data_IF_267514071276
#
_entry.id   IF_267514071276
#
_cell.length_a   1.000
_cell.length_b   1.000
_cell.length_c   1.000
_cell.angle_alpha   90.00
_cell.angle_beta   90.00
_cell.angle_gamma   90.00
#
_symmetry.space_group_name_H-M   'P 1'
#
loop_
_entity.id
_entity.type
_entity.pdbx_description
1 polymer ?
#
# COMPACT_ATOMS: atom_id res chain seq x y z
N UNK A 1 29.04 22.18 -31.11
CA UNK A 1 27.43 22.02 -31.11
C UNK A 1 26.64 21.33 -29.53
N UNK A 2 25.80 22.15 -29.04
CA UNK A 2 25.37 21.52 -27.56
C UNK A 2 24.97 19.81 -28.06
N UNK A 3 24.93 19.23 -27.46
CA UNK A 3 24.46 17.64 -27.54
C UNK A 3 22.38 17.91 -27.92
N UNK A 4 22.10 16.99 -28.17
CA UNK A 4 20.44 17.13 -28.13
C UNK A 4 20.07 17.12 -26.83
N UNK A 5 20.84 15.93 -26.54
CA UNK A 5 20.58 15.91 -24.49
C UNK A 5 21.06 17.09 -23.64
N UNK A 6 21.74 17.73 -23.86
CA UNK A 6 21.99 18.90 -23.02
C UNK A 6 20.90 20.02 -23.53
N UNK A 7 20.40 20.22 -24.46
CA UNK A 7 19.53 20.98 -24.79
C UNK A 7 18.13 20.54 -24.36
N UNK A 8 18.00 19.46 -24.27
CA UNK A 8 16.79 18.25 -23.92
C UNK A 8 16.82 18.99 -22.20
N UNK A 9 17.77 18.25 -21.39
CA UNK A 9 18.12 18.87 -19.81
C UNK A 9 18.08 20.37 -19.53
N UNK A 10 17.74 20.92 -20.60
CA UNK A 10 18.49 22.88 -20.26
C UNK A 10 16.79 23.35 -20.93
N UNK A 11 15.67 22.30 -20.90
CA UNK A 11 14.60 23.11 -21.65
C UNK A 11 14.51 24.23 -23.07
N UNK A 12 15.51 23.77 -23.56
CA UNK A 12 16.32 24.62 -24.44
C UNK A 12 15.24 24.07 -26.29
N UNK A 13 14.17 23.34 -25.80
CA UNK A 13 13.57 22.76 -26.96
C UNK A 13 12.17 23.32 -27.24
N UNK A 14 11.21 23.81 -27.90
CA UNK A 14 9.80 24.06 -27.30
C UNK A 14 9.03 22.70 -27.42
N UNK A 15 7.95 22.97 -26.81
CA UNK A 15 6.99 21.78 -26.20
C UNK A 15 6.45 21.46 -27.60
N UNK A 16 6.12 20.33 -28.14
CA UNK A 16 5.81 19.85 -29.53
C UNK A 16 4.17 20.08 -29.51
N UNK A 17 3.82 20.09 -30.52
CA UNK A 17 2.14 20.02 -30.91
C UNK A 17 1.43 19.21 -30.59
N UNK A 18 2.60 17.95 -30.63
CA UNK A 18 1.84 16.93 -30.16
C UNK A 18 2.42 15.48 -29.16
N UNK A 19 1.87 14.77 -28.17
CA UNK A 19 2.15 14.03 -27.74
C UNK A 19 2.28 12.57 -28.45
N UNK A 20 3.75 11.70 -28.31
CA UNK A 20 3.36 10.40 -28.50
C UNK A 20 2.98 9.54 -27.29
N UNK A 21 1.47 8.53 -27.14
CA UNK A 21 1.49 7.90 -25.92
C UNK A 21 1.28 6.18 -26.48
N UNK A 22 1.08 5.49 -25.60
CA UNK A 22 0.86 3.98 -25.64
C UNK A 22 -0.47 3.84 -24.65
N UNK A 23 -1.58 3.94 -25.17
CA UNK A 23 -2.61 3.63 -24.31
C UNK A 23 -2.68 2.15 -24.12
N UNK A 24 -3.44 1.52 -23.11
CA UNK A 24 -3.36 0.52 -23.25
C UNK A 24 -5.45 -0.03 -23.24
N UNK A 25 -5.96 -1.17 -24.27
CA UNK A 25 -7.51 -1.07 -24.26
C UNK A 25 -7.58 -2.36 -24.08
N UNK A 26 -7.02 -3.04 -23.38
CA UNK A 26 -7.55 -4.34 -23.38
C UNK A 26 -6.03 -5.18 -22.52
N UNK A 27 -6.42 -6.83 -22.29
CA UNK A 27 -5.35 -7.62 -22.01
C UNK A 27 -4.44 -8.00 -23.63
N UNK A 28 -3.17 -8.09 -22.89
CA UNK A 28 -2.37 -8.76 -24.30
C UNK A 28 -2.02 -7.30 -24.19
N UNK A 29 -0.29 -7.75 -24.87
CA UNK A 29 0.54 -6.60 -25.55
C UNK A 29 0.12 -6.27 -26.81
N UNK A 30 -0.90 -6.86 -27.57
CA UNK A 30 -1.32 -6.35 -28.61
C UNK A 30 -2.17 -5.35 -28.70
N UNK A 31 -3.29 -5.44 -27.06
CA UNK A 31 -4.14 -4.47 -26.84
C UNK A 31 -3.24 -2.74 -26.38
N UNK A 32 -1.60 -2.40 -26.95
CA UNK A 32 -1.42 -1.71 -26.31
C UNK A 32 -0.94 -0.30 -27.43
N UNK A 33 -1.59 0.71 -27.47
CA UNK A 33 -1.46 1.15 -28.74
C UNK A 33 -2.36 1.22 -30.14
N UNK A 34 -2.15 1.50 -30.83
CA UNK A 34 -2.99 1.16 -32.17
C UNK A 34 -2.13 0.38 -33.18
N UNK A 35 -2.62 -0.66 -34.30
CA UNK A 35 -1.62 -1.56 -34.93
C UNK A 35 -0.32 -1.29 -34.56
N UNK A 36 0.09 -1.71 -33.34
CA UNK A 36 1.68 -1.69 -32.79
C UNK A 36 2.07 -0.68 -32.66
N UNK A 37 1.64 0.45 -32.68
CA UNK A 37 2.21 1.75 -32.86
C UNK A 37 1.73 2.72 -31.51
N UNK A 38 2.52 3.79 -31.60
CA UNK A 38 1.93 4.56 -30.27
C UNK A 38 1.20 5.80 -31.00
N UNK A 39 0.44 6.42 -30.30
CA UNK A 39 -0.87 7.11 -31.15
C UNK A 39 -0.25 8.45 -30.55
N UNK A 40 -0.83 9.53 -31.69
CA UNK A 40 -0.75 10.91 -31.88
C UNK A 40 -1.50 11.76 -31.01
N UNK A 41 -1.40 12.58 -30.16
CA UNK A 41 -2.38 13.52 -29.43
C UNK A 41 -1.76 14.59 -29.18
N UNK A 42 -3.00 15.74 -29.43
CA UNK A 42 -2.50 17.29 -29.36
C UNK A 42 -1.69 17.20 -27.57
N UNK A 43 -0.54 17.68 -27.49
CA UNK A 43 -0.05 18.61 -26.17
C UNK A 43 -1.73 19.36 -25.27
N UNK A 44 -1.94 18.78 -24.43
CA UNK A 44 -2.78 19.43 -23.65
C UNK A 44 -2.36 20.99 -22.81
N UNK A 45 -3.43 22.01 -22.59
CA UNK A 45 -2.88 23.18 -21.92
C UNK A 45 -3.67 22.41 -20.34
N UNK A 46 -2.40 23.02 -19.13
CA UNK A 46 -3.02 22.67 -18.05
C UNK A 46 -3.88 24.10 -17.62
N UNK A 47 -4.69 23.31 -16.94
CA UNK A 47 -6.05 24.48 -16.29
C UNK A 47 -5.37 24.76 -14.53
N UNK A 48 -6.15 25.73 -14.34
CA UNK A 48 -5.71 26.32 -13.33
C UNK A 48 -4.70 25.80 -11.95
N UNK A 49 -5.17 24.43 -12.11
CA UNK A 49 -4.70 23.70 -10.82
C UNK A 49 -4.65 22.02 -10.90
N UNK A 50 -3.48 22.42 -12.77
CA UNK A 50 -2.78 21.60 -13.46
C UNK A 50 -0.93 21.78 -13.61
N UNK A 51 -0.55 20.70 -13.97
CA UNK A 51 0.92 21.05 -14.37
C UNK A 51 0.92 19.66 -15.53
N UNK A 52 1.33 20.63 -16.66
CA UNK A 52 2.02 20.13 -18.03
C UNK A 52 3.48 19.30 -17.48
N UNK A 53 3.44 18.12 -17.54
CA UNK A 53 4.66 17.69 -17.42
C UNK A 53 5.32 16.93 -18.40
N UNK A 54 6.40 16.77 -19.03
CA UNK A 54 7.31 15.78 -19.93
C UNK A 54 7.58 14.71 -19.32
N UNK A 55 7.49 13.56 -19.57
CA UNK A 55 7.87 12.30 -19.10
C UNK A 55 9.50 12.25 -19.66
N UNK A 56 10.51 12.27 -18.78
CA UNK A 56 11.91 12.41 -19.17
C UNK A 56 12.34 10.63 -18.75
N UNK A 57 11.93 9.82 -18.03
CA UNK A 57 12.26 8.42 -18.14
C UNK A 57 11.04 7.42 -17.51
N UNK A 58 11.26 6.05 -18.03
CA UNK A 58 10.21 5.67 -17.14
C UNK A 58 10.46 4.05 -17.22
N UNK A 59 10.14 3.48 -15.66
CA UNK A 59 11.03 2.40 -15.44
C UNK A 59 9.38 1.17 -15.69
N UNK A 60 10.00 -0.21 -16.25
CA UNK A 60 9.05 -1.31 -16.33
C UNK A 60 9.64 -2.66 -15.25
N UNK A 61 7.93 -2.55 -14.45
CA UNK A 61 8.03 -3.05 -13.58
C UNK A 61 7.26 -4.80 -14.01
N UNK A 62 7.68 -5.63 -13.12
CA UNK A 62 6.89 -6.83 -13.30
C UNK A 62 5.54 -6.51 -13.17
N UNK A 63 4.74 -5.40 -12.34
CA UNK A 63 3.13 -5.12 -12.20
C UNK A 63 2.40 -4.63 -13.38
N UNK A 64 3.51 -4.17 -13.98
CA UNK A 64 3.16 -3.87 -15.74
C UNK A 64 2.82 -5.24 -16.27
N UNK A 65 3.70 -6.05 -16.33
CA UNK A 65 3.20 -7.51 -16.61
C UNK A 65 1.71 -7.91 -16.49
N UNK A 66 1.65 -7.67 -14.88
CA UNK A 66 0.12 -8.50 -14.15
C UNK A 66 -0.60 -7.53 -15.20
N UNK A 67 -0.76 -6.37 -15.41
CA UNK A 67 -1.99 -5.36 -15.90
C UNK A 67 -1.87 -5.95 -17.15
N UNK A 68 -1.22 -5.89 -18.49
CA UNK A 68 -1.42 -6.06 -19.31
C UNK A 68 -1.84 -7.79 -19.60
N UNK A 69 -1.37 -8.85 -18.65
CA UNK A 69 -1.82 -10.17 -18.41
C UNK A 69 -3.85 -9.75 -18.49
N UNK A 70 -3.72 -8.85 -16.96
CA UNK A 70 -5.29 -8.91 -16.21
C UNK A 70 -6.31 -8.01 -17.06
N UNK A 71 -5.59 -7.19 -17.54
CA UNK A 71 -6.82 -5.91 -18.48
C UNK A 71 -7.50 -5.28 -17.72
N UNK A 72 -8.68 -5.40 -18.04
CA UNK A 72 -9.93 -4.94 -17.00
C UNK A 72 -10.25 -5.58 -16.20
N UNK A 73 -10.12 -6.60 -15.85
CA UNK A 73 -10.06 -7.70 -14.36
C UNK A 73 -9.01 -7.57 -13.40
N UNK A 74 -7.76 -6.76 -14.00
CA UNK A 74 -6.73 -6.06 -12.77
C UNK A 74 -7.26 -5.59 -11.31
N UNK A 75 -7.41 -5.76 -10.23
CA UNK A 75 -8.21 -5.26 -8.85
C UNK A 75 -7.89 -3.45 -8.98
N UNK A 76 -6.97 -2.89 -9.16
CA UNK A 76 -6.68 -1.60 -9.32
C UNK A 76 -7.31 -1.10 -10.43
N UNK A 77 -7.67 -1.76 -11.44
CA UNK A 77 -8.71 -0.94 -13.08
C UNK A 77 -9.99 -0.97 -11.92
N UNK A 78 -10.82 -1.56 -10.97
CA UNK A 78 -12.10 -1.50 -10.56
C UNK A 78 -13.14 -1.90 -11.97
N UNK A 79 -13.06 -3.06 -12.43
CA UNK A 79 -13.59 -3.45 -13.66
C UNK A 79 -13.64 -2.55 -14.72
N UNK A 80 -13.00 -1.73 -14.99
CA UNK A 80 -13.24 -0.72 -16.54
C UNK A 80 -12.96 -1.26 -17.29
N UNK A 81 -13.82 -0.89 -18.52
CA UNK A 81 -13.82 -1.73 -19.75
C UNK A 81 -12.54 -0.35 -20.45
N UNK A 82 -11.39 -1.04 -20.47
CA UNK A 82 -10.78 -0.61 -21.11
C UNK A 82 -10.28 -0.05 -22.85
N UNK A 83 -11.57 -0.59 -23.61
CA UNK A 83 -11.92 0.00 -24.69
C UNK A 83 -12.37 0.91 -24.98
N UNK A 84 -13.11 1.54 -23.81
CA UNK A 84 -14.25 2.91 -23.47
C UNK A 84 -13.34 3.88 -22.76
N UNK A 85 -12.52 3.70 -21.89
CA UNK A 85 -11.59 4.28 -20.59
C UNK A 85 -10.31 3.43 -21.05
N UNK A 86 -9.45 3.68 -22.09
CA UNK A 86 -7.86 2.97 -21.60
C UNK A 86 -7.59 3.68 -20.72
N UNK A 87 -6.50 3.07 -20.29
CA UNK A 87 -5.28 3.21 -19.43
C UNK A 87 -3.82 3.44 -20.52
N UNK A 88 -2.63 3.64 -19.58
CA UNK A 88 -1.27 4.01 -19.70
C UNK A 88 -0.50 2.96 -18.32
N UNK A 89 0.19 2.18 -18.66
CA UNK A 89 1.54 1.93 -17.99
C UNK A 89 2.56 2.79 -17.64
N UNK A 90 3.41 2.11 -16.65
CA UNK A 90 4.69 3.36 -16.56
C UNK A 90 4.10 3.98 -15.45
N UNK A 91 4.22 3.80 -13.81
CA UNK A 91 4.42 3.67 -12.51
C UNK A 91 5.46 4.35 -11.50
N UNK A 92 6.47 3.81 -12.45
CA UNK A 92 7.80 4.48 -12.33
C UNK A 92 8.11 5.36 -13.13
N UNK A 93 8.10 6.64 -13.29
CA UNK A 93 8.33 7.87 -14.10
C UNK A 93 9.12 8.89 -12.97
N UNK A 94 10.01 9.77 -13.79
CA UNK A 94 10.72 10.71 -13.46
C UNK A 94 10.18 11.75 -14.89
N UNK A 95 9.96 12.97 -14.14
CA UNK A 95 9.03 13.81 -14.70
C UNK A 95 9.81 15.23 -15.14
N UNK A 96 9.44 16.18 -15.43
CA UNK A 96 10.30 17.29 -15.57
C UNK A 96 8.29 18.66 -16.06
N UNK A 97 8.70 19.05 -15.17
CA UNK A 97 7.70 20.30 -15.19
C UNK A 97 7.90 21.25 -16.19
N UNK A 98 6.51 21.35 -17.31
CA UNK A 98 6.66 22.15 -18.74
C UNK A 98 6.05 23.36 -18.68
N UNK A 99 4.32 23.44 -17.59
CA UNK A 99 3.87 24.57 -17.67
C UNK A 99 3.07 24.25 -15.91
N UNK A 100 2.78 25.41 -15.95
CA UNK A 100 2.42 25.25 -14.40
C UNK A 100 0.67 26.11 -13.97
N UNK A 101 -0.33 25.75 -13.78
CA UNK A 101 -1.39 25.84 -13.41
C UNK A 101 -1.31 27.54 -12.85
N UNK A 102 -1.86 28.66 -12.87
CA UNK A 102 -1.98 29.47 -12.02
C UNK A 102 -2.18 29.29 -10.36
N UNK A 103 -3.36 28.62 -10.47
CA UNK A 103 -3.33 28.06 -8.95
C UNK A 103 -1.73 27.25 -7.65
N UNK A 104 -0.83 26.96 -9.07
CA UNK A 104 -0.06 26.37 -8.61
C UNK A 104 1.54 26.68 -8.46
N UNK A 105 1.49 28.00 -9.14
CA UNK A 105 2.46 28.70 -9.13
C UNK A 105 3.51 29.05 -7.98
N UNK A 106 3.10 29.24 -6.82
CA UNK A 106 3.78 29.25 -5.54
C UNK A 106 4.21 27.84 -5.55
N UNK A 107 3.96 26.75 -5.59
CA UNK A 107 4.44 26.08 -5.31
C UNK A 107 5.37 24.69 -6.15
N UNK A 108 5.08 25.45 -7.41
CA UNK A 108 5.52 24.53 -8.62
C UNK A 108 6.88 25.56 -9.43
N UNK A 109 7.44 25.01 -9.73
CA UNK A 109 8.56 26.01 -10.98
C UNK A 109 8.56 24.91 -12.73
N UNK A 110 8.66 25.58 -13.16
CA UNK A 110 9.09 25.16 -14.78
C UNK A 110 10.33 24.40 -14.56
N UNK A 111 11.02 22.93 -15.50
CA UNK A 111 12.11 22.88 -15.27
C UNK A 111 12.44 22.15 -13.59
N UNK A 112 11.38 22.08 -13.13
CA UNK A 112 11.94 21.57 -11.94
C UNK A 112 11.57 20.01 -12.20
N UNK A 113 12.09 18.99 -11.59
CA UNK A 113 12.20 17.41 -11.76
C UNK A 113 11.30 16.62 -10.63
N UNK A 114 10.81 15.62 -10.50
CA UNK A 114 9.85 15.06 -9.85
C UNK A 114 10.28 13.26 -9.95
N UNK A 115 10.13 12.46 -9.20
CA UNK A 115 9.78 11.06 -9.15
C UNK A 115 8.57 11.00 -8.92
N UNK A 116 7.65 9.88 -9.23
CA UNK A 116 6.34 9.79 -8.80
C UNK A 116 6.40 8.34 -7.63
N UNK A 117 5.41 9.06 -6.85
CA UNK A 117 4.85 7.95 -5.72
C UNK A 117 3.57 7.49 -6.64
N UNK A 118 3.36 6.23 -6.96
CA UNK A 118 2.51 5.59 -8.03
C UNK A 118 1.24 5.58 -7.18
N UNK A 119 1.69 5.60 -5.88
CA UNK A 119 0.02 4.53 -4.96
C UNK A 119 -0.70 6.13 -4.31
N UNK A 120 -1.91 6.21 -4.90
CA UNK A 120 -2.56 7.53 -4.35
C UNK A 120 -3.77 7.07 -3.50
N UNK A 121 -3.71 7.71 -2.38
CA UNK A 121 -4.86 7.52 -1.67
C UNK A 121 -5.55 8.54 -1.13
N UNK A 122 -6.68 8.82 -1.50
CA UNK A 122 -7.76 10.13 -1.45
C UNK A 122 -9.07 9.63 -1.01
N UNK A 123 -9.48 10.47 0.55
CA UNK A 123 -10.87 9.74 1.19
C UNK A 123 -11.26 8.65 1.12
N UNK A 124 -10.18 7.70 1.82
CA UNK A 124 -10.21 6.40 1.61
C UNK A 124 -10.28 5.60 0.75
N UNK A 125 -10.30 5.81 -0.66
CA UNK A 125 -10.03 5.07 -1.84
C UNK A 125 -8.98 5.43 -2.40
N UNK A 126 -8.37 3.75 -2.45
CA UNK A 126 -6.86 3.67 -3.30
C UNK A 126 -7.08 3.52 -4.81
N UNK A 127 -5.97 4.57 -4.90
CA UNK A 127 -5.61 4.67 -6.84
C UNK A 127 -3.98 4.64 -6.90
N UNK A 128 -3.93 4.11 -8.04
CA UNK A 128 -2.34 4.04 -8.73
C UNK A 128 -2.17 5.14 -10.00
N UNK A 129 -1.06 5.79 -9.94
CA UNK A 129 -0.52 5.79 -11.42
C UNK A 129 0.22 5.00 -11.96
N UNK A 130 -0.05 4.88 -13.68
CA UNK A 130 0.01 3.77 -14.20
C UNK A 130 -1.02 2.47 -14.31
N UNK A 131 -2.11 3.17 -13.37
CA UNK A 131 -3.71 1.71 -13.61
C UNK A 131 -4.54 3.00 -13.63
N UNK A 132 -5.40 3.03 -12.46
CA UNK A 132 -6.17 3.75 -12.21
C UNK A 132 -6.09 5.27 -12.85
N UNK A 133 -4.98 5.91 -12.38
CA UNK A 133 -4.59 7.04 -13.16
C UNK A 133 -3.65 7.03 -14.35
N UNK A 134 -3.74 6.93 -15.42
CA UNK A 134 -2.91 6.96 -16.52
C UNK A 134 -1.46 7.43 -16.51
N UNK A 135 -0.54 6.52 -16.44
CA UNK A 135 0.62 6.32 -16.39
C UNK A 135 1.40 6.95 -17.39
N UNK A 136 2.85 7.19 -17.04
CA UNK A 136 4.32 7.54 -17.86
C UNK A 136 4.67 7.35 -19.05
N UNK A 137 3.61 5.82 -19.90
CA UNK A 137 4.22 5.78 -21.09
C UNK A 137 3.63 7.10 -22.16
N UNK A 138 4.11 7.91 -22.21
CA UNK A 138 3.74 8.92 -23.21
C UNK A 138 4.96 10.12 -23.14
N UNK A 139 4.88 11.01 -23.99
CA UNK A 139 5.91 12.22 -23.90
C UNK A 139 5.24 13.30 -22.70
N UNK A 140 4.43 13.50 -22.93
CA UNK A 140 3.44 14.67 -22.00
C UNK A 140 2.53 14.49 -21.51
N UNK A 141 2.06 14.65 -20.54
CA UNK A 141 0.64 14.74 -20.14
C UNK A 141 0.18 15.67 -18.80
N UNK A 142 -1.17 15.62 -18.49
CA UNK A 142 -1.63 16.21 -17.33
C UNK A 142 -1.32 15.56 -15.74
N UNK A 143 -0.79 16.41 -14.85
CA UNK A 143 -0.78 16.42 -13.47
C UNK A 143 -1.71 16.77 -12.67
N UNK A 144 -2.98 16.53 -12.10
CA UNK A 144 -4.07 17.25 -11.81
C UNK A 144 -4.30 16.78 -10.11
N UNK A 145 -5.16 17.38 -9.39
CA UNK A 145 -5.42 17.40 -8.31
C UNK A 145 -5.52 15.94 -7.57
N UNK A 146 -5.56 14.81 -8.10
CA UNK A 146 -5.80 13.37 -8.22
C UNK A 146 -4.11 12.78 -7.74
N UNK A 147 -3.64 13.54 -8.05
CA UNK A 147 -2.06 13.31 -7.95
C UNK A 147 -1.11 14.33 -6.90
N UNK A 148 -1.73 15.72 -7.09
CA UNK A 148 -1.07 16.55 -5.81
C UNK A 148 -1.56 16.94 -4.89
N UNK A 149 -2.80 16.25 -4.29
CA UNK A 149 -4.32 16.93 -3.13
C UNK A 149 -4.26 15.15 -2.74
N UNK A 150 -3.29 14.47 -2.29
CA UNK A 150 -3.87 12.79 -1.54
C UNK A 150 -3.81 13.40 -0.24
N UNK A 151 -4.05 12.25 0.88
CA UNK A 151 -4.34 12.22 1.71
C UNK A 151 -3.15 12.17 2.78
N UNK A 152 -2.02 11.88 1.88
CA UNK A 152 -0.70 12.18 2.40
C UNK A 152 -0.19 13.38 1.68
N UNK A 153 -0.68 14.39 0.80
CA UNK A 153 0.22 15.18 0.34
C UNK A 153 0.43 15.34 -0.96
N UNK A 154 1.22 15.95 -1.43
CA UNK A 154 1.52 15.58 -3.35
C UNK A 154 1.76 14.16 -3.35
N UNK A 155 1.94 12.92 -4.67
CA UNK A 155 2.77 12.27 -4.78
C UNK A 155 3.70 12.33 -5.74
N UNK A 156 3.94 14.00 -5.94
CA UNK A 156 5.41 13.93 -6.60
C UNK A 156 6.45 14.72 -5.63
N UNK A 157 7.35 13.68 -5.61
CA UNK A 157 8.82 13.79 -4.65
C UNK A 157 9.92 14.48 -5.88
N UNK A 158 10.49 15.86 -5.51
CA UNK A 158 11.53 16.06 -6.08
C UNK A 158 12.73 15.88 -5.84
N UNK A 159 12.97 15.73 -6.71
CA UNK A 159 14.51 15.02 -6.72
C UNK A 159 15.77 16.06 -7.57
N UNK A 160 16.65 15.90 -7.09
CA UNK A 160 17.74 16.81 -7.32
C UNK A 160 18.12 16.43 -8.70
N UNK A 161 18.44 17.65 -9.10
CA UNK A 161 19.15 17.22 -10.46
C UNK A 161 20.31 17.09 -11.22
N UNK A 162 21.12 16.67 -10.07
CA UNK A 162 22.24 16.01 -9.89
C UNK A 162 21.86 14.12 -10.38
N UNK A 163 21.04 13.67 -10.20
CA UNK A 163 20.62 12.49 -10.74
C UNK A 163 19.99 12.34 -12.16
N UNK A 164 20.65 11.60 -12.41
CA UNK A 164 20.31 11.17 -13.76
C UNK A 164 18.87 10.94 -14.00
N UNK A 165 18.07 11.20 -15.46
CA UNK A 165 16.58 10.85 -15.36
C UNK A 165 16.31 9.27 -15.36
N UNK A 166 17.10 8.27 -16.12
CA UNK A 166 16.49 6.93 -15.09
C UNK A 166 16.79 6.56 -13.91
N UNK A 167 18.30 7.05 -13.50
CA UNK A 167 18.03 7.27 -12.15
C UNK A 167 16.90 7.61 -11.21
N UNK A 168 16.39 8.48 -11.29
CA UNK A 168 15.44 8.89 -10.93
C UNK A 168 14.12 8.29 -10.61
N UNK A 169 13.92 7.49 -12.50
CA UNK A 169 12.78 6.90 -12.37
C UNK A 169 12.85 5.54 -11.37
N UNK A 170 14.00 4.79 -11.44
CA UNK A 170 14.32 3.66 -10.49
C UNK A 170 13.96 4.06 -8.78
N UNK A 171 13.40 5.60 -8.69
CA UNK A 171 13.39 5.26 -7.22
C UNK A 171 12.01 5.07 -6.39
N UNK A 172 11.38 4.61 -6.82
CA UNK A 172 10.39 3.98 -6.91
C UNK A 172 10.84 2.61 -6.33
N UNK A 173 11.60 1.64 -7.28
CA UNK A 173 11.36 0.30 -6.45
C UNK A 173 12.16 0.44 -5.92
N UNK A 174 13.23 1.30 -5.61
CA UNK A 174 14.51 1.22 -4.32
C UNK A 174 13.61 1.86 -3.24
N UNK A 175 12.83 2.87 -3.33
CA UNK A 175 11.73 2.90 -2.53
C UNK A 175 10.58 1.43 -1.65
N UNK A 176 10.35 0.73 -2.35
CA UNK A 176 9.99 -0.56 -2.28
C UNK A 176 10.87 -1.31 -1.20
N UNK A 177 12.16 -1.59 -1.80
CA UNK A 177 13.70 -2.32 -1.26
C UNK A 177 13.53 -1.54 0.24
N UNK A 178 13.67 -0.07 0.21
CA UNK A 178 14.14 0.65 1.33
C UNK A 178 12.88 0.36 2.56
N UNK A 179 12.06 0.29 2.15
CA UNK A 179 10.41 0.16 2.77
C UNK A 179 10.31 -1.30 3.39
N UNK A 180 10.98 -1.95 3.10
CA UNK A 180 11.05 -3.77 3.43
C UNK A 180 12.21 -3.79 5.15
N UNK A 181 13.23 -2.73 4.82
CA UNK A 181 13.75 -2.38 5.88
C UNK A 181 13.89 -1.32 7.03
N UNK A 182 12.49 -0.92 6.70
CA UNK A 182 12.33 0.47 7.52
C UNK A 182 10.57 0.18 8.07
N UNK A 183 10.79 0.13 9.61
CA UNK A 183 9.62 0.07 10.70
C UNK A 183 8.25 0.59 10.01
N UNK A 184 7.64 -0.21 9.59
CA UNK A 184 5.86 0.26 9.16
C UNK A 184 5.16 -0.06 10.19
N UNK A 185 4.96 -1.01 10.86
CA UNK A 185 3.76 -1.34 11.57
C UNK A 185 3.93 -0.54 13.30
N UNK A 186 3.03 -1.14 13.76
CA UNK A 186 2.62 -0.12 14.97
C UNK A 186 3.28 -1.01 16.06
N UNK A 187 4.17 -0.54 16.99
CA UNK A 187 4.57 -1.19 18.06
C UNK A 187 4.09 -1.32 19.34
N UNK A 188 2.74 -1.15 19.31
CA UNK A 188 1.69 -0.64 20.83
C UNK A 188 0.62 -1.12 19.92
N UNK A 189 -0.66 -1.59 20.59
CA UNK A 189 -2.30 -1.56 20.15
C UNK A 189 -2.96 -0.52 19.26
N UNK A 190 -3.37 -0.14 18.53
CA UNK A 190 -4.14 1.07 17.93
C UNK A 190 -4.81 1.81 19.06
N UNK A 191 -4.20 2.85 19.12
CA UNK A 191 -4.53 4.42 19.91
C UNK A 191 -5.88 4.60 19.42
N UNK A 192 -7.49 4.83 20.01
CA UNK A 192 -8.44 5.05 19.61
C UNK A 192 -9.14 3.70 18.64
N UNK A 193 -8.26 2.61 18.56
CA UNK A 193 -8.66 1.41 17.61
C UNK A 193 -9.60 0.44 18.22
N UNK A 194 -10.45 -0.45 17.59
CA UNK A 194 -11.27 -1.65 17.64
C UNK A 194 -9.60 -2.81 17.72
N UNK A 195 -9.95 -3.60 19.41
CA UNK A 195 -9.38 -4.36 18.88
C UNK A 195 -10.10 -6.11 19.47
N UNK A 196 -9.97 -7.02 18.99
CA UNK A 196 -10.46 -8.33 19.21
C UNK A 196 -9.38 -8.93 19.63
N UNK A 197 -9.62 -10.06 20.41
CA UNK A 197 -9.05 -10.93 21.76
C UNK A 197 -9.85 -12.35 21.16
N UNK A 198 -9.59 -13.14 20.55
CA UNK A 198 -9.95 -14.48 20.16
C UNK A 198 -9.20 -15.51 21.10
N UNK A 199 -10.13 -16.28 22.04
CA UNK A 199 -9.52 -17.48 23.17
C UNK A 199 -9.77 -18.63 22.26
N UNK A 200 -9.92 -19.93 23.43
CA UNK A 200 -10.13 -20.87 23.06
C UNK A 200 -10.73 -21.49 23.95
N UNK A 201 -11.99 -22.61 23.90
CA UNK A 201 -13.00 -22.36 24.94
C UNK A 201 -12.57 -23.61 25.80
N UNK A 202 -11.21 -24.22 26.07
CA UNK A 202 -10.62 -25.06 26.33
C UNK A 202 -9.19 -24.85 27.02
N UNK A 203 -8.71 -23.56 26.93
CA UNK A 203 -7.72 -22.86 26.93
C UNK A 203 -7.82 -22.03 28.61
N UNK A 204 -7.06 -23.38 29.22
CA UNK A 204 -6.74 -22.97 30.72
C UNK A 204 -5.41 -21.87 31.39
N UNK A 205 -4.56 -21.04 30.07
CA UNK A 205 -3.80 -20.44 30.19
C UNK A 205 -4.41 -19.39 30.80
N UNK A 206 -3.45 -19.00 31.90
CA UNK A 206 -3.67 -17.68 32.20
C UNK A 206 -3.00 -16.54 31.58
N UNK A 207 -3.63 -15.49 30.88
CA UNK A 207 -2.96 -14.61 30.40
C UNK A 207 -2.38 -13.43 30.87
N UNK A 208 -1.55 -12.58 30.56
CA UNK A 208 -1.45 -11.28 30.73
C UNK A 208 -1.40 -10.46 29.57
N UNK A 209 -1.34 -8.88 30.02
CA UNK A 209 -1.40 -7.71 29.07
C UNK A 209 -0.79 -6.99 29.83
N UNK A 210 0.40 -6.28 29.85
CA UNK A 210 0.90 -5.83 30.80
C UNK A 210 0.94 -4.08 30.47
N UNK A 211 0.93 -3.79 29.05
CA UNK A 211 0.81 -2.77 28.68
C UNK A 211 0.02 -2.53 27.26
N UNK A 212 -0.70 -1.33 27.51
CA UNK A 212 -1.09 -1.39 25.80
C UNK A 212 -2.82 -1.64 25.59
N UNK A 213 -3.21 -2.42 26.82
CA UNK A 213 -4.59 -2.58 26.70
C UNK A 213 -5.72 -1.83 26.93
N UNK A 214 -5.08 -0.15 27.63
CA UNK A 214 -5.98 0.77 27.62
C UNK A 214 -5.49 1.84 26.10
N UNK A 215 -5.31 1.38 24.94
CA UNK A 215 -5.01 2.14 24.06
C UNK A 215 -6.44 1.74 22.82
N UNK A 216 -6.80 0.91 23.14
CA UNK A 216 -7.95 0.73 21.99
C UNK A 216 -9.24 1.25 22.46
N UNK A 217 -10.32 2.35 21.64
CA UNK A 217 -11.30 2.31 22.10
C UNK A 217 -12.65 1.42 22.58
N UNK A 218 -12.33 0.25 21.77
CA UNK A 218 -13.34 -1.06 22.33
C UNK A 218 -12.17 -1.94 22.33
N UNK A 219 -12.51 -2.93 23.03
CA UNK A 219 -11.81 -4.00 23.37
C UNK A 219 -12.95 -5.41 23.08
N UNK A 220 -13.22 -6.12 21.80
CA UNK A 220 -14.34 -7.22 21.78
C UNK A 220 -13.28 -8.92 22.03
N UNK A 221 -13.79 -9.50 22.99
CA UNK A 221 -13.60 -10.56 23.46
C UNK A 221 -14.50 -12.17 23.16
N UNK A 222 -13.54 -13.08 22.78
CA UNK A 222 -14.84 -14.06 22.15
C UNK A 222 -13.99 -15.04 22.84
N UNK A 223 -14.62 -16.13 23.57
CA UNK A 223 -14.68 -16.96 24.23
C UNK A 223 -12.82 -17.27 25.27
N UNK A 224 -13.14 -16.11 25.76
CA UNK A 224 -11.54 -15.62 26.91
C UNK A 224 -12.12 -16.45 27.94
N UNK A 225 -10.97 -16.79 28.97
CA UNK A 225 -11.06 -17.15 29.93
C UNK A 225 -11.59 -15.91 31.31
N UNK A 226 -11.87 -16.62 32.35
CA UNK A 226 -12.77 -16.00 32.96
C UNK A 226 -11.83 -14.87 33.95
N UNK A 227 -10.09 -15.34 33.77
CA UNK A 227 -9.24 -14.29 34.26
C UNK A 227 -8.93 -13.21 33.50
N UNK A 228 -8.39 -13.55 32.07
CA UNK A 228 -8.26 -12.90 31.32
C UNK A 228 -9.73 -11.45 30.70
N UNK A 229 -10.75 -12.38 30.80
CA UNK A 229 -11.87 -11.22 30.69
C UNK A 229 -11.95 -10.32 32.35
N UNK A 230 -11.92 -10.35 32.97
CA UNK A 230 -11.66 -9.28 34.82
C UNK A 230 -10.48 -8.60 34.17
N UNK A 231 -9.52 -9.02 33.50
CA UNK A 231 -8.54 -8.19 33.62
C UNK A 231 -8.38 -7.03 31.88
N UNK A 232 -8.98 -7.19 31.42
CA UNK A 232 -9.76 -6.65 30.57
C UNK A 232 -10.87 -5.96 30.76
N UNK A 233 -11.71 -6.18 31.12
CA UNK A 233 -12.66 -5.33 32.06
C UNK A 233 -12.05 -4.47 33.21
N UNK A 234 -11.49 -4.39 33.76
CA UNK A 234 -10.71 -3.25 34.62
C UNK A 234 -9.57 -2.44 34.24
N UNK A 235 -9.18 -2.91 32.67
CA UNK A 235 -8.16 -2.00 31.80
C UNK A 235 -8.58 -1.68 30.67
N UNK A 236 -9.62 -1.99 30.00
CA UNK A 236 -10.11 -1.33 28.75
C UNK A 236 -10.86 -0.04 28.91
N UNK A 237 -11.01 0.82 28.02
CA UNK A 237 -11.78 1.69 27.96
C UNK A 237 -13.36 1.49 27.89
N UNK A 238 -13.99 0.11 27.14
CA UNK A 238 -14.80 -0.20 26.35
C UNK A 238 -14.52 -1.81 26.49
N UNK A 239 -15.25 -2.91 26.79
CA UNK A 239 -15.59 -3.99 26.37
C UNK A 239 -16.72 -4.48 26.07
N UNK A 240 -16.66 -5.33 25.12
CA UNK A 240 -17.71 -5.93 24.49
C UNK A 240 -17.57 -7.85 24.39
N UNK A 241 -18.56 -8.38 25.17
CA UNK A 241 -18.73 -10.02 25.16
C UNK A 241 -18.89 -10.13 23.93
N UNK A 242 -18.28 -10.98 23.02
CA UNK A 242 -19.28 -11.22 21.84
C UNK A 242 -18.88 -13.00 21.84
N UNK A 243 -19.17 -13.86 22.53
CA UNK A 243 -19.05 -15.14 22.09
C UNK A 243 -19.87 -15.86 21.23
N UNK A 244 -20.42 -15.29 20.73
CA UNK A 244 -21.20 -15.54 19.11
C UNK A 244 -20.65 -15.68 17.98
N UNK A 245 -19.90 -14.97 18.07
CA UNK A 245 -19.03 -14.91 16.57
C UNK A 245 -17.98 -16.49 16.86
N UNK A 246 -18.41 -16.30 15.24
CA UNK A 246 -18.01 -18.06 14.43
C UNK A 246 -17.64 -17.20 13.07
N UNK A 247 -16.91 -18.50 12.52
CA UNK A 247 -16.32 -18.35 11.03
C UNK A 247 -17.34 -17.71 10.08
N UNK A 248 -18.68 -18.39 10.33
CA UNK A 248 -20.03 -18.30 9.27
C UNK A 248 -20.36 -16.26 9.46
N UNK A 249 -20.58 -15.81 10.49
CA UNK A 249 -20.83 -14.76 11.00
C UNK A 249 -19.70 -13.77 11.13
N UNK A 250 -18.57 -14.19 10.84
CA UNK A 250 -17.51 -12.99 11.03
C UNK A 250 -17.66 -11.91 10.33
N UNK A 251 -18.25 -12.18 8.72
CA UNK A 251 -18.20 -10.93 7.57
C UNK A 251 -19.48 -9.78 8.29
N UNK A 252 -20.47 -10.30 9.13
CA UNK A 252 -21.25 -9.24 9.46
C UNK A 252 -20.92 -9.17 10.49
N UNK A 253 -20.10 -9.10 11.44
CA UNK A 253 -19.97 -8.77 12.68
C UNK A 253 -18.56 -7.68 13.04
N UNK A 254 -17.93 -7.55 11.92
CA UNK A 254 -16.98 -7.10 11.28
C UNK A 254 -17.63 -5.77 10.81
N UNK A 255 -18.50 -6.05 9.96
CA UNK A 255 -19.59 -4.97 9.32
C UNK A 255 -19.82 -3.80 10.18
N UNK A 256 -20.43 -4.59 11.55
CA UNK A 256 -21.12 -3.78 12.66
C UNK A 256 -20.30 -3.49 13.70
N UNK A 257 -19.27 -4.30 13.82
CA UNK A 257 -18.36 -3.49 15.18
C UNK A 257 -17.09 -2.69 14.21
N UNK A 258 -16.96 -2.60 12.94
CA UNK A 258 -16.11 -1.93 12.39
C UNK A 258 -16.36 -0.83 11.14
N UNK A 259 -17.65 -1.00 11.05
CA UNK A 259 -18.24 -0.43 9.80
C UNK A 259 -17.73 -0.99 8.85
N UNK A 260 -17.19 -2.25 8.74
CA UNK A 260 -16.29 -3.07 7.33
C UNK A 260 -14.94 -2.96 7.09
N UNK A 261 -14.42 -1.76 7.97
CA UNK A 261 -12.82 -1.88 7.80
C UNK A 261 -12.04 -2.59 8.24
N UNK A 262 -12.90 -3.25 9.10
CA UNK A 262 -11.54 -4.82 10.19
C UNK A 262 -11.02 -4.13 11.28
N UNK A 263 -10.37 -4.95 12.05
CA UNK A 263 -10.06 -4.91 13.56
C UNK A 263 -8.37 -4.35 13.11
N UNK A 264 -8.64 -3.31 13.82
CA UNK A 264 -6.98 -3.02 14.25
C UNK A 264 -6.14 -3.46 15.04
N UNK A 265 -6.80 -4.10 15.57
CA UNK A 265 -5.59 -5.26 16.17
C UNK A 265 -6.49 -6.69 16.66
N UNK A 266 -6.19 -7.66 16.08
CA UNK A 266 -6.41 -9.43 16.41
C UNK A 266 -5.47 -9.79 17.29
N UNK A 267 -5.89 -10.13 18.27
CA UNK A 267 -5.42 -11.28 19.23
C UNK A 267 -5.44 -12.59 18.97
N UNK A 268 -5.05 -13.55 18.74
CA UNK A 268 -5.55 -15.02 18.85
C UNK A 268 -4.43 -16.00 19.57
N UNK A 269 -5.12 -16.36 20.62
CA UNK A 269 -4.67 -17.18 21.72
C UNK A 269 -5.00 -18.35 21.68
N UNK A 270 -3.45 -19.25 21.97
CA UNK A 270 -3.69 -20.46 21.98
C UNK A 270 -4.22 -21.09 20.64
N UNK A 271 -3.52 -20.52 19.39
CA UNK A 271 -4.18 -20.71 17.60
C UNK A 271 -3.69 -22.42 17.56
N UNK A 272 -4.63 -23.46 16.96
CA UNK A 272 -4.24 -24.41 16.69
C UNK A 272 -5.01 -24.75 14.99
N UNK A 273 -5.92 -23.82 14.66
CA UNK A 273 -6.78 -24.57 13.39
C UNK A 273 -5.64 -23.27 12.68
N UNK A 274 -5.22 -24.23 11.55
CA UNK A 274 -4.70 -23.05 10.40
C UNK A 274 -5.86 -22.82 9.61
N UNK A 275 -7.25 -23.12 9.41
CA UNK A 275 -8.37 -22.47 8.82
C UNK A 275 -9.17 -21.60 9.51
N UNK A 276 -9.15 -21.28 10.77
CA UNK A 276 -10.09 -20.18 11.40
C UNK A 276 -8.28 -18.92 11.62
N UNK A 277 -7.26 -19.30 11.56
CA UNK A 277 -6.40 -17.59 11.03
C UNK A 277 -6.37 -17.30 10.20
N UNK A 278 -6.14 -18.46 8.72
CA UNK A 278 -6.30 -18.00 7.26
C UNK A 278 -7.90 -16.89 7.14
N UNK A 279 -9.19 -17.26 8.21
CA UNK A 279 -10.45 -16.79 7.78
C UNK A 279 -10.44 -15.10 8.65
N UNK A 280 -9.42 -15.45 9.68
CA UNK A 280 -9.68 -14.47 10.31
C UNK A 280 -8.74 -13.26 9.97
N UNK A 281 -7.44 -13.79 9.24
CA UNK A 281 -6.29 -12.20 8.51
C UNK A 281 -7.12 -11.68 7.65
N UNK A 282 -8.14 -11.95 7.41
CA UNK A 282 -8.79 -11.27 6.37
C UNK A 282 -9.37 -9.95 6.65
N UNK A 283 -9.89 -9.72 8.14
CA UNK A 283 -10.21 -8.89 8.60
C UNK A 283 -9.63 -8.23 9.69
N UNK A 284 -8.09 -8.37 9.23
CA UNK A 284 -6.90 -7.28 9.68
C UNK A 284 -7.64 -5.83 8.95
N UNK A 285 -7.49 -4.72 9.82
CA UNK A 285 -7.84 -3.52 8.89
C UNK A 285 -6.42 -3.41 8.49
N UNK A 286 -6.90 -1.90 7.50
CA UNK A 286 -4.83 -1.08 7.00
C UNK A 286 -4.39 -1.07 7.84
N UNK A 287 -3.21 -1.17 7.68
CA UNK A 287 -2.09 -0.79 8.81
C UNK A 287 -2.19 -1.25 10.36
N UNK A 288 -3.55 -2.62 10.35
CA UNK A 288 -3.42 -3.42 11.52
C UNK A 288 -2.36 -4.81 11.94
N UNK A 289 -2.85 -5.23 12.96
CA UNK A 289 -1.97 -5.92 13.48
C UNK A 289 -2.77 -7.62 13.88
N UNK A 290 -2.03 -8.73 13.83
CA UNK A 290 -2.51 -10.07 13.95
C UNK A 290 -1.53 -9.98 14.99
N UNK A 291 -2.13 -10.22 16.28
CA UNK A 291 -0.96 -11.25 17.56
C UNK A 291 -1.08 -12.27 18.06
N UNK A 292 -0.72 -13.69 17.30
CA UNK A 292 -0.74 -14.98 17.53
C UNK A 292 0.13 -15.44 19.13
N UNK A 293 -0.22 -15.44 20.11
CA UNK A 293 -0.02 -16.17 21.60
C UNK A 293 -0.08 -17.17 21.72
N UNK A 294 0.90 -17.87 22.31
CA UNK A 294 1.10 -19.08 22.49
C UNK A 294 1.97 -20.00 21.63
N UNK A 295 1.96 -21.53 22.19
CA UNK A 295 2.75 -22.35 21.91
C UNK A 295 2.19 -23.87 21.01
N UNK A 296 0.94 -24.04 21.30
CA UNK A 296 0.68 -25.04 20.34
C UNK A 296 0.97 -25.15 19.00
N UNK A 297 1.50 -26.21 18.24
CA UNK A 297 1.44 -26.57 16.80
C UNK A 297 0.19 -26.56 15.66
N UNK A 298 0.03 -25.71 15.22
CA UNK A 298 -0.99 -25.35 14.29
C UNK A 298 -1.40 -26.64 13.11
N UNK A 299 -2.29 -27.01 13.10
CA UNK A 299 -3.42 -28.31 12.35
C UNK A 299 -2.58 -28.41 10.87
N UNK A 300 -2.38 -27.02 10.41
CA UNK A 300 -2.19 -27.09 9.04
C UNK A 300 -0.89 -25.64 9.17
N UNK A 301 -0.95 -25.05 7.44
CA UNK A 301 -0.13 -24.15 6.98
C UNK A 301 -1.56 -23.09 7.03
N UNK A 302 -1.17 -21.77 6.81
CA UNK A 302 -1.73 -20.68 7.20
C UNK A 302 -1.72 -19.94 5.61
N UNK A 303 -2.97 -19.48 4.82
CA UNK A 303 -2.86 -18.63 3.62
C UNK A 303 -3.39 -17.41 3.80
N UNK A 304 -2.25 -16.71 4.17
CA UNK A 304 -1.78 -15.08 4.05
C UNK A 304 -1.68 -14.71 2.43
N UNK A 305 -2.59 -13.29 2.89
CA UNK A 305 -2.24 -12.70 1.38
C UNK A 305 -1.33 -11.72 1.78
N UNK A 306 -0.04 -12.15 1.26
CA UNK A 306 0.91 -11.49 1.38
C UNK A 306 1.68 -9.75 0.81
N UNK A 307 0.15 -9.91 -0.64
CA UNK A 307 -0.13 -8.24 -0.97
C UNK A 307 -0.54 -7.32 -0.05
N UNK A 308 -1.07 -7.98 0.86
CA UNK A 308 -1.77 -6.72 2.15
C UNK A 308 -0.46 -6.67 3.29
N UNK A 309 0.29 -7.61 3.09
CA UNK A 309 1.52 -7.10 4.07
C UNK A 309 2.11 -5.52 3.06
N UNK A 310 2.45 -5.77 2.15
CA UNK A 310 2.74 -4.42 1.10
C UNK A 310 2.19 -3.72 1.01
N UNK A 311 0.66 -3.45 0.27
CA UNK A 311 -0.37 -2.54 0.01
C UNK A 311 -0.78 -2.25 1.46
N UNK A 312 -1.25 -2.92 2.26
CA UNK A 312 -2.08 -2.55 3.31
C UNK A 312 -1.36 -2.47 4.85
N UNK A 313 -0.35 -2.41 4.57
CA UNK A 313 0.52 -2.74 5.83
C UNK A 313 0.35 -3.37 6.85
N UNK A 314 -0.44 -4.57 7.19
CA UNK A 314 -0.64 -5.31 7.85
C UNK A 314 0.16 -6.24 8.49
N UNK A 315 0.57 -6.56 10.03
CA UNK A 315 1.42 -7.26 10.43
C UNK A 315 1.01 -8.06 11.20
N UNK A 316 2.04 -9.51 10.96
CA UNK A 316 1.68 -10.56 11.70
C UNK A 316 2.58 -10.72 12.66
N UNK A 317 2.50 -11.00 13.90
CA UNK A 317 3.56 -10.79 15.12
C UNK A 317 3.31 -11.76 15.72
N UNK A 318 3.57 -12.40 17.18
CA UNK A 318 3.27 -13.53 18.27
C UNK A 318 4.68 -13.81 19.13
N UNK A 319 4.13 -14.18 19.70
CA UNK A 319 5.19 -15.02 21.16
C UNK A 319 4.58 -16.04 21.26
N UNK A 320 5.58 -17.06 22.13
CA UNK A 320 5.17 -18.47 22.88
C UNK A 320 4.70 -18.34 24.35
N UNK A 321 4.87 -17.15 24.47
CA UNK A 321 4.92 -16.74 26.25
C UNK A 321 3.40 -16.89 26.35
N UNK A 322 2.98 -16.08 27.49
CA UNK A 322 1.61 -15.71 28.50
C UNK A 322 1.50 -14.21 28.25
N UNK A 323 2.32 -13.46 28.28
CA UNK A 323 2.33 -11.53 27.93
C UNK A 323 1.92 -11.43 26.89
N UNK A 324 0.81 -11.35 26.34
CA UNK A 324 0.44 -10.56 24.87
C UNK A 324 0.83 -9.29 24.42
N UNK A 325 1.35 -8.64 25.67
CA UNK A 325 2.22 -7.28 25.51
C UNK A 325 3.51 -7.68 24.66
N UNK A 326 3.91 -8.90 24.97
CA UNK A 326 5.34 -9.12 24.16
C UNK A 326 5.76 -9.30 22.78
N UNK A 327 4.67 -9.40 21.94
CA UNK A 327 4.77 -9.50 20.78
C UNK A 327 4.17 -7.81 19.73
N UNK A 328 4.53 -6.87 20.71
CA UNK A 328 4.75 -5.83 20.48
C UNK A 328 5.91 -5.01 20.86
N UNK A 329 6.53 -3.83 20.19
CA UNK A 329 7.85 -3.61 20.36
C UNK A 329 8.77 -3.99 19.59
N UNK A 330 10.11 -3.35 19.35
CA UNK A 330 10.81 -3.10 18.39
C UNK A 330 11.55 -4.42 18.91
N UNK A 331 12.12 -4.90 20.04
CA UNK A 331 12.86 -5.62 20.24
C UNK A 331 12.30 -7.02 19.57
N UNK A 332 11.05 -7.48 19.26
CA UNK A 332 10.39 -8.37 18.41
C UNK A 332 10.74 -8.57 16.46
N UNK A 333 10.77 -7.11 16.24
CA UNK A 333 10.03 -7.33 15.09
C UNK A 333 11.17 -6.19 14.18
N UNK A 334 12.45 -6.98 14.49
CA UNK A 334 13.56 -6.14 13.78
C UNK A 334 12.95 -5.84 12.38
N UNK A 335 13.29 -5.01 10.98
CA UNK A 335 13.14 -5.24 10.10
C UNK A 335 14.84 -4.74 9.13
N UNK A 336 15.46 -4.42 9.99
CA UNK A 336 16.89 -3.84 9.78
C UNK A 336 17.95 -5.24 9.60
N UNK A 337 19.07 -5.53 8.31
CA UNK A 337 19.78 -6.58 9.09
C UNK A 337 20.46 -6.84 9.86
N UNK A 338 20.82 -7.70 10.57
CA UNK A 338 21.48 -8.14 11.56
C UNK A 338 22.75 -8.58 11.09
N UNK A 339 23.75 -7.63 12.19
CA UNK A 339 25.60 -8.06 12.34
C UNK A 339 25.56 -9.44 12.31
N UNK A 340 26.13 -9.91 11.50
CA UNK A 340 26.75 -11.18 11.55
C UNK A 340 25.67 -11.97 11.60
N UNK A 341 24.51 -12.22 11.24
CA UNK A 341 23.51 -12.71 10.39
C UNK A 341 23.64 -13.47 9.25
N UNK A 342 22.59 -14.56 9.21
CA UNK A 342 22.27 -15.40 7.76
C UNK A 342 21.33 -14.47 6.69
N UNK A 343 21.43 -14.26 6.04
CA UNK A 343 20.99 -13.49 4.76
C UNK A 343 20.43 -14.60 3.54
N UNK A 344 19.52 -14.81 3.52
CA UNK A 344 19.23 -15.61 2.31
C UNK A 344 18.48 -14.72 1.11
N UNK A 345 18.75 -15.07 0.17
CA UNK A 345 18.61 -14.55 -1.19
C UNK A 345 17.59 -15.49 -2.02
N UNK A 346 16.59 -15.49 -2.46
CA UNK A 346 15.78 -16.44 -3.54
C UNK A 346 15.35 -15.36 -4.42
N UNK A 347 15.42 -15.93 -5.47
CA UNK A 347 15.68 -14.76 -6.88
C UNK A 347 16.85 -14.65 -7.32
N UNK A 348 16.32 -13.37 -7.88
CA UNK A 348 18.00 -12.71 -8.83
C UNK A 348 18.30 -13.19 -10.31
N UNK A 349 17.18 -13.79 -10.48
CA UNK A 349 17.12 -14.20 -12.18
C UNK A 349 17.93 -12.83 -13.44
#
# INVERSE_FOLDING_TARGET
MTSKYIKYQQLNQPIPDNTMTWNMYGAGVENIGKDNHAESFTVPEPADNQLLVRVDAVGLCFSDVKLINQGSQHPKLYNRDLRKEPTRLGHEATLTIMKVGKDLDKKYKIGERYAMQPDIYQNGKSTAYGYTVPGGLTQYHLIGPEILETDTGSCLLKVSEQLAFAEAALLEPWGCVWASYTQRRRLEPKEGGVMWIVGQPDDTTVYQFSKGLQSPATVVLTQVSDSLRTLVERTAKQVLIRDDINLENLQSVVAELTSGIGFDDIVVLSPTSAQALTSIAKYIARRGTMNMVGNKPLDGLVDADVGRLHYDYVAFIGNSGVNIADSYGEARNRCDLRKDGLAVFVGAG
#
